data_IF_881686862731
#
_entry.id   IF_881686862731
#
_cell.length_a   1.000
_cell.length_b   1.000
_cell.length_c   1.000
_cell.angle_alpha   90.00
_cell.angle_beta   90.00
_cell.angle_gamma   90.00
#
_symmetry.space_group_name_H-M   'P 1'
#
loop_
_entity.id
_entity.type
_entity.pdbx_description
1 polymer ?
#
# COMPACT_ATOMS: atom_id res chain seq x y z
N UNK A 1 5.30 -13.00 18.01
CA UNK A 1 4.52 -12.82 18.87
C UNK A 1 4.86 -11.91 20.08
N UNK A 2 4.25 -10.56 20.07
CA UNK A 2 4.04 -10.02 21.19
C UNK A 2 3.42 -10.63 22.34
N UNK A 3 4.53 -11.26 23.33
CA UNK A 3 3.53 -12.03 24.75
C UNK A 3 2.99 -13.38 23.88
N UNK A 4 2.16 -13.96 25.32
CA UNK A 4 1.31 -15.40 24.81
C UNK A 4 -0.25 -15.27 25.08
N UNK A 5 -1.19 -15.71 24.14
CA UNK A 5 -2.55 -16.13 24.54
C UNK A 5 -2.87 -16.21 25.49
N UNK A 6 -2.09 -16.30 27.04
CA UNK A 6 -2.75 -16.38 28.24
C UNK A 6 -3.45 -15.32 28.61
N UNK A 7 -3.10 -13.45 26.96
CA UNK A 7 -3.62 -12.33 27.59
C UNK A 7 -4.88 -12.31 27.38
N UNK A 8 -5.59 -12.77 25.98
CA UNK A 8 -6.68 -12.92 25.39
C UNK A 8 -7.75 -13.53 26.10
N UNK A 9 -7.17 -14.69 26.90
CA UNK A 9 -8.19 -15.45 27.85
C UNK A 9 -8.22 -14.80 29.17
N UNK A 10 -7.25 -14.09 29.47
CA UNK A 10 -8.24 -12.67 30.84
C UNK A 10 -9.00 -11.51 30.35
N UNK A 11 -9.10 -11.00 28.95
CA UNK A 11 -9.79 -10.44 28.34
C UNK A 11 -11.34 -11.19 28.20
N UNK A 12 -11.28 -12.17 28.03
CA UNK A 12 -12.92 -12.61 27.77
C UNK A 12 -13.59 -13.18 28.94
N UNK A 13 -13.16 -12.19 30.02
CA UNK A 13 -13.55 -12.17 31.41
C UNK A 13 -14.15 -10.87 31.25
N UNK A 14 -14.21 -9.88 30.48
CA UNK A 14 -15.05 -8.56 30.47
C UNK A 14 -15.87 -9.07 29.33
N UNK A 15 -16.92 -7.87 29.22
CA UNK A 15 -17.94 -7.69 28.67
C UNK A 15 -16.94 -7.10 27.03
N UNK A 16 -17.61 -6.95 26.17
CA UNK A 16 -17.06 -6.86 24.27
C UNK A 16 -17.08 -5.49 24.63
N UNK A 17 -18.13 -4.93 25.48
CA UNK A 17 -18.10 -3.11 25.80
C UNK A 17 -17.19 -2.43 26.75
N UNK A 18 -16.68 -3.61 27.60
CA UNK A 18 -15.61 -3.15 28.38
C UNK A 18 -14.17 -2.85 27.85
N UNK A 19 -13.98 -4.04 26.46
CA UNK A 19 -12.42 -3.96 26.24
C UNK A 19 -12.70 -3.78 24.48
N UNK A 20 -14.40 -3.00 24.07
CA UNK A 20 -13.71 -2.02 23.21
C UNK A 20 -13.52 -0.95 22.95
N UNK A 21 -12.03 -0.33 21.57
CA UNK A 21 -11.31 0.88 22.04
C UNK A 21 -12.11 1.98 21.76
N UNK A 22 -12.03 3.04 22.67
CA UNK A 22 -11.97 4.35 22.58
C UNK A 22 -11.14 4.91 21.22
N UNK A 23 -12.25 5.10 20.06
CA UNK A 23 -11.73 5.49 18.66
C UNK A 23 -12.30 6.72 18.69
N UNK A 24 -13.39 7.26 19.11
CA UNK A 24 -13.66 8.51 18.98
C UNK A 24 -12.70 10.05 18.46
N UNK A 25 -11.91 9.76 18.71
CA UNK A 25 -10.39 10.33 18.11
C UNK A 25 -10.04 10.00 16.94
N UNK A 26 -10.05 9.32 16.56
CA UNK A 26 -9.15 8.08 15.18
C UNK A 26 -9.67 8.43 14.07
N UNK A 27 -8.91 8.58 13.20
CA UNK A 27 -8.60 8.79 11.54
C UNK A 27 -7.67 7.48 10.66
N UNK A 28 -8.16 6.51 10.72
CA UNK A 28 -7.81 5.22 9.83
C UNK A 28 -8.65 4.41 9.47
N UNK A 29 -8.54 3.66 8.74
CA UNK A 29 -9.12 3.04 8.01
C UNK A 29 -9.73 2.02 8.78
N UNK A 30 -9.27 1.05 9.95
CA UNK A 30 -9.83 0.06 10.76
C UNK A 30 -10.98 1.34 11.73
N UNK A 31 -10.48 1.97 12.30
CA UNK A 31 -11.48 2.95 12.97
C UNK A 31 -12.65 3.77 12.61
N UNK A 32 -13.11 3.42 10.96
CA UNK A 32 -14.19 3.50 10.03
C UNK A 32 -14.69 2.34 10.01
N UNK A 33 -14.16 1.03 10.21
CA UNK A 33 -14.82 -0.60 9.94
C UNK A 33 -15.41 -0.97 11.14
N UNK A 34 -14.16 -0.78 11.98
CA UNK A 34 -14.59 -1.48 13.41
C UNK A 34 -15.47 -1.13 13.67
N UNK A 35 -17.13 -1.99 14.62
CA UNK A 35 -18.03 -1.73 15.27
C UNK A 35 -17.98 -2.91 16.13
N UNK A 36 -18.67 -2.80 17.30
CA UNK A 36 -18.98 -3.01 18.61
C UNK A 36 -19.68 -4.46 18.44
N UNK A 37 -20.48 -4.82 17.38
CA UNK A 37 -20.81 -5.99 16.45
C UNK A 37 -19.85 -6.72 15.99
N UNK A 38 -18.86 -6.33 14.96
CA UNK A 38 -17.44 -7.30 14.27
C UNK A 38 -16.42 -6.80 15.61
N UNK A 39 -16.07 -6.76 16.34
CA UNK A 39 -15.56 -6.68 17.49
C UNK A 39 -16.37 -8.04 18.43
N UNK A 40 -17.70 -8.11 19.09
CA UNK A 40 -18.20 -8.86 19.55
C UNK A 40 -18.42 -10.44 18.60
N UNK A 41 -18.23 -10.12 17.42
CA UNK A 41 -17.93 -11.75 16.67
C UNK A 41 -16.91 -12.43 16.73
N UNK A 42 -15.52 -10.97 16.89
CA UNK A 42 -14.69 -11.75 16.23
C UNK A 42 -13.45 -11.63 17.84
N UNK A 43 -13.68 -11.24 18.98
CA UNK A 43 -12.49 -10.43 19.85
C UNK A 43 -12.47 -12.22 20.61
N UNK A 44 -13.18 -13.17 20.76
CA UNK A 44 -12.84 -14.79 20.70
C UNK A 44 -12.12 -15.41 19.85
N UNK A 45 -11.90 -14.76 18.50
CA UNK A 45 -11.19 -15.86 17.37
C UNK A 45 -9.10 -15.37 17.74
N UNK A 46 -9.01 -17.02 17.06
CA UNK A 46 -7.18 -16.71 17.20
C UNK A 46 -7.55 -17.32 15.79
N UNK A 47 -6.02 -17.37 14.99
CA UNK A 47 -5.74 -17.68 13.84
C UNK A 47 -4.68 -19.34 14.69
N UNK A 48 -4.51 -19.90 13.56
CA UNK A 48 -3.33 -21.46 14.27
C UNK A 48 -2.00 -20.85 14.53
N UNK A 49 -1.69 -19.79 14.42
CA UNK A 49 -0.61 -19.18 15.07
C UNK A 49 -0.88 -17.95 16.70
N UNK A 50 -2.32 -18.33 17.13
CA UNK A 50 -2.83 -17.73 17.81
C UNK A 50 -2.83 -16.16 18.10
N UNK A 51 -2.49 -15.59 16.70
CA UNK A 51 -2.95 -14.28 16.51
C UNK A 51 -4.54 -13.79 16.59
N UNK A 52 -4.85 -12.51 17.12
CA UNK A 52 -5.98 -12.06 17.70
C UNK A 52 -6.32 -10.68 17.08
N UNK A 53 -7.72 -10.87 17.04
CA UNK A 53 -8.61 -9.63 16.57
C UNK A 53 -7.85 -8.43 17.38
N UNK A 54 -7.37 -7.83 18.60
CA UNK A 54 -6.66 -7.38 19.26
C UNK A 54 -5.24 -6.54 18.89
N UNK A 55 -4.43 -8.32 18.23
CA UNK A 55 -3.15 -7.96 17.73
C UNK A 55 -2.98 -6.97 16.65
N UNK A 56 -4.25 -7.53 15.69
CA UNK A 56 -4.40 -6.94 14.06
C UNK A 56 -5.00 -5.74 14.29
N UNK A 57 -5.78 -5.00 15.38
CA UNK A 57 -6.10 -3.38 15.91
C UNK A 57 -5.28 -2.71 16.58
N UNK A 58 -4.37 -3.35 17.52
CA UNK A 58 -3.74 -2.58 18.50
C UNK A 58 -2.59 -1.32 17.63
N UNK A 59 -2.34 -1.19 16.61
CA UNK A 59 -1.57 -0.27 15.65
C UNK A 59 -2.19 0.58 15.27
N UNK A 60 -3.98 0.57 15.19
CA UNK A 60 -4.97 1.75 14.89
C UNK A 60 -5.57 2.09 16.51
N UNK A 61 -5.16 1.18 17.14
CA UNK A 61 -6.04 1.69 18.54
C UNK A 61 -4.56 3.28 18.65
N UNK A 62 -3.78 2.62 18.83
CA UNK A 62 -2.17 3.32 19.33
C UNK A 62 -2.26 4.74 18.59
N UNK A 63 -2.30 4.63 17.07
CA UNK A 63 -2.00 5.79 16.42
C UNK A 63 -3.22 6.04 15.36
N UNK A 64 -3.92 6.85 15.87
CA UNK A 64 -5.38 8.01 15.98
C UNK A 64 -5.12 8.42 14.67
N UNK A 65 -4.28 9.16 13.90
CA UNK A 65 -3.90 9.15 12.86
C UNK A 65 -2.84 9.06 12.62
N UNK A 66 -2.28 9.78 11.14
CA UNK A 66 -0.84 10.25 10.57
C UNK A 66 -0.86 11.76 10.12
N UNK A 67 -0.09 12.57 10.35
CA UNK A 67 0.27 13.65 9.82
C UNK A 67 0.16 13.73 7.89
N UNK A 68 0.73 13.13 7.43
CA UNK A 68 0.81 13.14 5.87
C UNK A 68 0.15 12.29 5.15
N UNK A 69 -0.87 11.24 5.93
CA UNK A 69 -1.79 10.37 4.89
C UNK A 69 -2.66 9.71 5.68
N UNK A 70 -3.70 9.26 5.52
CA UNK A 70 -4.69 8.19 6.04
C UNK A 70 -3.92 6.79 6.23
N UNK A 71 -3.92 6.27 7.43
CA UNK A 71 -3.36 5.23 7.57
C UNK A 71 -4.26 3.69 7.68
N UNK A 72 -3.75 2.58 7.61
CA UNK A 72 -4.89 1.33 7.61
C UNK A 72 -5.14 1.44 8.77
N UNK A 73 -4.44 1.29 10.06
CA UNK A 73 -5.21 0.84 11.29
C UNK A 73 -4.83 -0.69 11.36
N UNK A 74 -4.49 -1.55 11.05
CA UNK A 74 -4.41 -2.78 10.75
C UNK A 74 -3.20 -3.28 10.72
N UNK A 75 -3.06 -4.70 10.76
CA UNK A 75 -2.04 -5.54 10.26
C UNK A 75 -2.25 -6.95 10.20
N UNK A 76 -2.26 -7.70 9.27
CA UNK A 76 -2.09 -9.43 9.28
C UNK A 76 -0.97 -9.86 10.45
N UNK A 77 -0.99 -11.19 11.05
CA UNK A 77 0.37 -11.76 11.93
C UNK A 77 0.59 -12.96 11.18
N UNK A 78 -0.50 -13.32 10.21
CA UNK A 78 -0.32 -14.60 9.32
C UNK A 78 -0.80 -14.11 8.41
N UNK A 79 -1.30 -15.47 7.35
CA UNK A 79 -1.96 -15.66 6.36
C UNK A 79 -3.38 -16.14 6.61
N UNK A 80 -3.90 -16.85 7.49
CA UNK A 80 -4.68 -17.49 7.82
C UNK A 80 -5.91 -15.88 8.84
N UNK A 81 -5.05 -14.85 8.98
CA UNK A 81 -5.22 -13.43 9.70
C UNK A 81 -6.39 -13.04 8.85
N UNK A 82 -5.72 -13.28 7.05
CA UNK A 82 -7.32 -12.27 6.69
C UNK A 82 -8.24 -13.29 6.32
N UNK A 83 -8.33 -14.28 6.45
CA UNK A 83 -9.57 -14.88 6.31
C UNK A 83 -10.42 -15.13 7.75
N UNK A 84 -10.18 -15.38 8.44
CA UNK A 84 -10.56 -15.19 10.25
C UNK A 84 -11.05 -14.02 10.93
N UNK A 85 -10.44 -13.11 10.28
CA UNK A 85 -11.13 -11.74 10.98
C UNK A 85 -11.58 -10.78 9.83
N UNK A 86 -12.05 -11.86 8.65
CA UNK A 86 -12.26 -11.14 7.65
C UNK A 86 -13.63 -9.75 7.24
N UNK A 87 -14.33 -10.15 8.19
CA UNK A 87 -15.49 -8.93 7.86
C UNK A 87 -14.92 -7.71 8.97
N UNK A 88 -13.32 -7.57 9.52
CA UNK A 88 -12.88 -6.15 9.74
C UNK A 88 -12.36 -5.84 8.63
N UNK A 89 -11.42 -6.87 7.84
CA UNK A 89 -10.62 -6.88 6.75
C UNK A 89 -10.95 -6.58 5.25
N UNK A 90 -12.56 -6.92 5.51
CA UNK A 90 -13.18 -6.87 3.89
C UNK A 90 -13.30 -5.20 3.63
N UNK A 91 -14.34 -4.66 5.04
CA UNK A 91 -14.34 -3.09 4.31
C UNK A 91 -13.44 -2.38 4.82
N UNK A 92 -12.41 -2.73 5.11
CA UNK A 92 -11.01 -2.19 5.29
C UNK A 92 -10.09 -1.95 3.96
N UNK A 93 -10.03 -3.16 3.30
CA UNK A 93 -9.30 -2.97 2.06
C UNK A 93 -10.13 -2.64 1.01
N UNK A 94 -11.62 -2.89 1.14
CA UNK A 94 -12.39 -1.84 0.59
C UNK A 94 -12.16 -0.31 0.03
N UNK A 95 -12.70 0.30 1.32
CA UNK A 95 -12.09 1.74 1.61
C UNK A 95 -10.71 2.10 1.13
N UNK A 96 -9.96 1.44 1.28
CA UNK A 96 -8.75 1.53 1.42
C UNK A 96 -8.68 1.13 -0.18
N UNK A 97 -8.38 0.58 -1.33
CA UNK A 97 -8.56 0.41 -2.64
C UNK A 97 -9.29 0.35 -3.55
N UNK A 98 -10.10 1.49 -3.23
CA UNK A 98 -10.94 2.43 -4.53
C UNK A 98 -12.27 1.67 -4.81
N UNK A 99 -12.62 0.79 -3.82
CA UNK A 99 -14.30 0.16 -3.61
C UNK A 99 -13.52 -1.56 -4.19
N UNK A 100 -12.98 -1.75 -4.52
CA UNK A 100 -12.60 -3.45 -4.40
C UNK A 100 -13.18 -4.12 -3.45
N UNK A 101 -13.94 -4.61 -3.83
CA UNK A 101 -14.88 -5.94 -3.08
C UNK A 101 -14.86 -7.50 -2.93
N UNK A 102 -15.25 -8.00 -1.88
CA UNK A 102 -15.31 -9.66 -1.55
C UNK A 102 -15.27 -10.20 -2.73
N UNK A 103 -15.66 -10.05 -3.56
CA UNK A 103 -16.09 -10.50 -4.83
C UNK A 103 -15.16 -10.55 -5.76
N UNK A 104 -14.29 -9.81 -6.16
CA UNK A 104 -13.32 -9.31 -7.00
C UNK A 104 -12.16 -9.92 -7.17
N UNK A 105 -11.48 -10.21 -8.33
CA UNK A 105 -10.40 -10.80 -8.61
C UNK A 105 -8.85 -10.39 -8.96
N UNK A 106 -7.71 -10.45 -8.12
CA UNK A 106 -6.30 -9.92 -8.62
C UNK A 106 -6.22 -10.55 -9.68
N UNK A 107 -5.64 -9.27 -10.40
CA UNK A 107 -4.72 -9.31 -11.43
C UNK A 107 -3.09 -9.18 -11.64
N UNK A 108 -2.53 -10.20 -11.89
CA UNK A 108 -0.98 -10.42 -11.68
C UNK A 108 -0.57 -10.21 -13.07
N UNK A 109 0.51 -9.39 -13.15
CA UNK A 109 0.72 -9.24 -15.07
C UNK A 109 2.24 -9.00 -14.63
N UNK A 110 3.17 -9.79 -14.30
CA UNK A 110 4.71 -9.85 -14.37
C UNK A 110 5.68 -9.77 -15.67
N UNK A 111 4.56 -10.08 -17.02
CA UNK A 111 5.38 -10.25 -18.24
C UNK A 111 6.07 -8.92 -18.90
N UNK A 112 7.56 -8.70 -18.31
CA UNK A 112 8.27 -7.85 -18.72
C UNK A 112 8.20 -7.62 -20.03
N UNK A 113 7.69 -8.39 -21.15
CA UNK A 113 8.11 -8.63 -22.57
C UNK A 113 7.32 -7.41 -23.35
N UNK A 114 6.04 -7.01 -22.61
CA UNK A 114 5.80 -5.63 -22.74
C UNK A 114 6.40 -4.65 -22.54
N UNK A 115 7.58 -4.31 -22.20
CA UNK A 115 8.69 -3.61 -21.67
C UNK A 115 10.04 -3.81 -22.06
N UNK A 116 10.61 -4.25 -23.09
CA UNK A 116 11.84 -4.20 -23.57
C UNK A 116 12.85 -3.18 -22.77
N UNK A 117 13.92 -3.53 -22.37
CA UNK A 117 15.20 -3.38 -22.42
C UNK A 117 16.03 -2.10 -21.60
N UNK A 118 17.37 -2.05 -20.75
CA UNK A 118 18.52 -2.72 -20.26
C UNK A 118 19.34 -1.60 -19.29
N UNK A 119 20.06 -2.07 -18.50
CA UNK A 119 20.09 -3.18 -17.62
C UNK A 119 21.62 -3.13 -16.39
N UNK A 120 21.56 -2.98 -15.70
CA UNK A 120 21.27 -3.58 -13.98
C UNK A 120 22.26 -3.08 -13.28
N UNK A 121 22.53 -1.71 -12.54
CA UNK A 121 23.95 -1.72 -11.82
C UNK A 121 23.10 -0.85 -10.27
N UNK A 122 23.88 -1.91 -9.55
CA UNK A 122 23.07 -2.05 -7.89
C UNK A 122 21.98 -1.87 -7.79
N UNK A 123 21.07 -1.91 -9.12
CA UNK A 123 19.77 -0.97 -9.19
C UNK A 123 18.42 -1.95 -9.20
N UNK A 124 18.50 -3.31 -8.27
CA UNK A 124 18.65 -4.17 -7.88
C UNK A 124 18.42 -4.62 -6.61
N UNK A 125 17.50 -4.37 -4.74
CA UNK A 125 17.88 -5.04 -3.86
C UNK A 125 16.93 -5.77 -3.62
N UNK A 126 16.76 -6.45 -2.26
CA UNK A 126 16.04 -7.18 -1.64
C UNK A 126 16.62 -6.83 -0.15
N UNK A 127 15.14 -6.45 0.42
CA UNK A 127 15.48 -6.20 2.21
C UNK A 127 14.87 -7.33 2.42
N UNK A 128 15.11 -7.90 4.14
CA UNK A 128 14.78 -9.29 4.42
C UNK A 128 14.29 -8.83 5.90
N UNK A 129 12.68 -9.49 6.33
CA UNK A 129 12.54 -9.17 7.67
C UNK A 129 12.60 -7.97 7.91
N UNK A 130 11.76 -6.92 7.52
CA UNK A 130 11.53 -5.43 7.82
C UNK A 130 9.63 -5.06 8.17
N UNK A 131 9.65 -4.67 7.51
CA UNK A 131 8.10 -4.42 7.62
C UNK A 131 6.79 -5.47 6.81
N UNK A 132 7.60 -6.52 5.73
CA UNK A 132 7.56 -7.90 5.24
C UNK A 132 8.39 -8.68 5.17
N UNK A 133 8.07 -9.83 4.91
CA UNK A 133 9.42 -11.10 4.43
C UNK A 133 10.21 -10.37 3.69
N UNK A 134 9.73 -10.10 2.50
CA UNK A 134 11.05 -9.46 1.61
C UNK A 134 10.36 -8.70 0.73
N UNK A 135 11.12 -7.47 0.78
CA UNK A 135 10.56 -6.20 0.00
C UNK A 135 11.86 -6.17 -0.96
N UNK A 136 11.54 -6.36 -2.08
CA UNK A 136 12.35 -6.44 -3.18
C UNK A 136 11.90 -5.06 -4.12
N UNK A 137 13.17 -4.80 -4.45
CA UNK A 137 13.38 -3.38 -5.31
C UNK A 137 14.10 -2.88 -6.24
N UNK A 138 13.36 -2.46 -7.15
CA UNK A 138 14.71 -2.16 -8.41
C UNK A 138 14.29 -0.07 -8.66
N UNK A 139 15.59 -0.10 -8.77
CA UNK A 139 15.78 1.65 -8.39
C UNK A 139 16.77 2.01 -9.67
N UNK A 140 16.78 3.23 -9.91
CA UNK A 140 17.62 4.08 -10.92
C UNK A 140 17.75 5.20 -10.33
N UNK A 141 18.98 6.23 -11.30
CA UNK A 141 18.81 7.79 -10.95
C UNK A 141 18.24 7.90 -12.81
N UNK A 142 17.69 8.93 -12.72
CA UNK A 142 16.84 9.24 -14.18
C UNK A 142 15.56 9.12 -13.82
N UNK A 143 14.71 9.01 -15.39
CA UNK A 143 13.12 9.05 -15.97
C UNK A 143 13.27 7.82 -16.32
N UNK A 144 13.75 6.40 -16.79
CA UNK A 144 13.40 5.59 -17.17
C UNK A 144 12.99 4.14 -16.42
N UNK A 145 11.50 4.76 -16.11
CA UNK A 145 10.75 3.63 -15.18
C UNK A 145 10.50 2.32 -16.01
N UNK A 146 10.86 2.42 -17.28
CA UNK A 146 10.62 1.11 -18.21
C UNK A 146 11.56 -0.08 -17.89
N UNK A 147 12.88 0.63 -17.87
CA UNK A 147 13.52 -0.50 -17.26
C UNK A 147 14.12 -0.77 -16.02
N UNK A 148 13.35 -0.05 -14.86
CA UNK A 148 13.45 -0.33 -13.86
C UNK A 148 12.23 -0.99 -13.50
N UNK A 149 11.27 -1.07 -14.15
CA UNK A 149 10.12 -2.02 -14.34
C UNK A 149 10.32 -3.44 -14.51
N UNK A 150 11.52 -3.27 -16.02
CA UNK A 150 11.52 -4.50 -16.23
C UNK A 150 12.54 -5.12 -15.66
N UNK A 151 13.30 -4.70 -15.02
CA UNK A 151 14.10 -5.32 -14.03
C UNK A 151 14.00 -5.55 -13.21
N UNK A 152 13.00 -5.37 -12.19
CA UNK A 152 12.07 -5.57 -11.62
C UNK A 152 11.17 -6.84 -11.49
N UNK A 153 10.42 -6.75 -12.64
CA UNK A 153 9.63 -7.95 -12.99
C UNK A 153 10.63 -9.59 -13.37
N UNK A 154 11.62 -9.55 -14.36
CA UNK A 154 12.70 -10.46 -14.55
C UNK A 154 13.48 -10.64 -13.14
N UNK A 155 13.40 -10.02 -12.16
CA UNK A 155 14.11 -9.95 -11.01
C UNK A 155 13.07 -10.80 -10.07
N UNK A 156 11.84 -10.47 -9.50
CA UNK A 156 11.23 -11.03 -9.02
C UNK A 156 10.43 -12.18 -9.01
N UNK A 157 10.40 -12.95 -10.72
CA UNK A 157 9.88 -13.84 -11.59
C UNK A 157 11.07 -15.25 -11.24
N UNK A 158 12.50 -14.28 -11.25
CA UNK A 158 13.44 -15.17 -10.89
C UNK A 158 13.66 -15.98 -8.84
N UNK A 159 12.97 -14.81 -8.33
CA UNK A 159 13.22 -15.18 -6.95
C UNK A 159 12.20 -15.93 -6.79
N UNK A 160 10.73 -15.78 -7.29
CA UNK A 160 10.20 -16.75 -6.85
C UNK A 160 10.22 -18.43 -7.79
N UNK A 161 11.34 -18.43 -9.11
CA UNK A 161 11.40 -19.84 -9.23
C UNK A 161 12.22 -20.23 -8.07
N UNK A 162 13.02 -19.85 -7.53
CA UNK A 162 13.85 -20.28 -6.81
C UNK A 162 13.33 -20.73 -5.51
N UNK A 163 12.24 -19.49 -5.07
CA UNK A 163 11.31 -19.87 -3.85
C UNK A 163 10.51 -21.03 -4.10
N UNK A 164 10.17 -21.15 -4.86
CA UNK A 164 8.89 -22.39 -5.63
C UNK A 164 9.65 -23.61 -5.33
N UNK A 165 10.97 -23.69 -5.81
CA UNK A 165 11.69 -24.81 -5.97
C UNK A 165 12.78 -25.30 -5.50
N UNK A 166 12.50 -24.47 -4.11
CA UNK A 166 12.92 -24.72 -2.78
C UNK A 166 11.58 -25.37 -1.68
N UNK A 167 10.65 -25.30 -1.93
CA UNK A 167 9.58 -25.84 -1.23
C UNK A 167 8.91 -24.81 -0.45
N UNK A 168 9.69 -23.66 -0.91
CA UNK A 168 8.69 -22.19 0.23
C UNK A 168 8.26 -21.24 -0.79
N UNK A 169 6.92 -21.72 -1.67
CA UNK A 169 6.20 -20.57 -2.18
C UNK A 169 6.03 -19.55 -1.20
N UNK A 170 5.61 -17.81 -2.23
CA UNK A 170 5.14 -16.91 -1.52
C UNK A 170 3.43 -17.14 -1.27
N UNK A 171 2.95 -16.24 -0.16
CA UNK A 171 1.85 -16.60 0.03
C UNK A 171 1.09 -15.57 -1.15
N UNK A 172 -0.32 -16.41 -1.59
CA UNK A 172 -0.75 -15.65 -2.34
C UNK A 172 -2.15 -16.51 -2.55
N UNK A 173 -3.11 -15.38 -2.99
CA UNK A 173 -4.74 -15.94 -3.33
C UNK A 173 -5.41 -15.38 -4.43
N UNK A 174 -6.56 -15.93 -5.31
CA UNK A 174 -7.08 -15.41 -6.13
C UNK A 174 -7.93 -14.48 -5.86
N UNK A 175 -8.04 -14.10 -4.63
CA UNK A 175 -9.08 -12.53 -4.36
C UNK A 175 -8.07 -11.40 -3.79
N UNK A 176 -7.19 -11.62 -2.75
CA UNK A 176 -5.88 -10.87 -2.35
C UNK A 176 -4.38 -10.74 -3.18
N UNK A 177 -4.52 -11.43 -4.15
CA UNK A 177 -3.11 -11.57 -4.81
C UNK A 177 -2.15 -12.11 -3.82
N UNK A 178 -0.91 -11.23 -3.99
CA UNK A 178 0.17 -11.66 -2.93
C UNK A 178 0.08 -11.06 -1.45
N UNK A 179 -0.02 -12.03 -0.38
CA UNK A 179 -0.56 -11.89 0.64
C UNK A 179 0.82 -11.00 1.74
N UNK A 180 0.66 -9.62 2.04
CA UNK A 180 1.40 -9.26 2.86
C UNK A 180 1.29 -8.61 4.31
N UNK A 181 1.92 -8.09 5.16
CA UNK A 181 1.31 -7.74 6.54
C UNK A 181 0.48 -6.58 6.69
N UNK A 182 0.92 -5.36 5.65
CA UNK A 182 0.07 -4.24 5.91
C UNK A 182 -1.38 -4.73 4.48
N UNK A 183 -2.58 -4.24 5.17
CA UNK A 183 -3.96 -4.59 3.92
C UNK A 183 -3.58 -3.26 2.94
N UNK A 184 -2.53 -2.48 3.28
CA UNK A 184 -2.46 -0.95 1.45
C UNK A 184 -1.29 -2.14 0.63
N UNK A 185 -1.02 -3.46 0.97
CA UNK A 185 0.30 -3.59 0.22
C UNK A 185 -0.03 -5.31 -0.65
N UNK A 186 -1.25 -5.14 -0.27
CA UNK A 186 -2.03 -6.77 -0.90
C UNK A 186 -2.08 -6.21 -2.29
N UNK A 187 -2.32 -7.51 -2.91
CA UNK A 187 -2.42 -7.32 -4.82
C UNK A 187 -0.78 -7.71 -5.22
N UNK A 188 -0.94 -6.85 -5.58
CA UNK A 188 0.72 -6.56 -6.76
C UNK A 188 2.01 -6.31 -5.40
N UNK A 189 1.60 -5.78 -4.10
CA UNK A 189 2.68 -5.27 -3.32
C UNK A 189 3.24 -4.17 -3.76
N UNK A 190 3.13 -3.45 -5.13
CA UNK A 190 4.25 -2.45 -6.25
C UNK A 190 3.56 -0.88 -5.88
N UNK A 191 4.64 -0.48 -5.09
CA UNK A 191 5.12 0.77 -4.99
C UNK A 191 6.13 1.11 -6.82
N UNK A 192 5.29 1.50 -7.56
CA UNK A 192 5.79 2.23 -8.63
C UNK A 192 6.49 3.61 -7.97
N UNK A 193 7.07 4.56 -8.29
CA UNK A 193 7.17 5.92 -7.62
C UNK A 193 8.26 6.71 -8.43
N UNK A 194 8.29 7.98 -8.12
CA UNK A 194 9.59 9.01 -8.52
C UNK A 194 9.90 9.48 -7.80
N UNK A 195 10.81 10.27 -7.57
CA UNK A 195 11.46 11.63 -6.82
C UNK A 195 11.61 12.60 -7.60
N UNK A 196 10.37 13.40 -8.21
CA UNK A 196 10.65 14.34 -8.73
C UNK A 196 9.94 15.59 -8.42
N UNK A 197 10.59 16.81 -8.76
CA UNK A 197 11.21 18.16 -7.96
C UNK A 197 9.86 19.13 -8.78
N UNK A 198 8.95 19.20 -8.16
CA UNK A 198 7.71 20.49 -8.49
C UNK A 198 7.88 21.63 -7.68
N UNK A 199 8.41 22.42 -7.58
CA UNK A 199 8.44 23.84 -7.09
C UNK A 199 7.50 24.97 -7.29
N UNK A 200 6.85 24.41 -8.50
CA UNK A 200 5.44 25.63 -8.60
C UNK A 200 4.27 24.45 -8.47
N UNK A 201 4.38 23.68 -9.16
CA UNK A 201 3.05 22.41 -8.94
C UNK A 201 2.44 22.23 -7.73
N UNK A 202 4.04 22.13 -6.72
CA UNK A 202 3.25 21.73 -5.45
C UNK A 202 3.11 22.78 -4.17
N UNK A 203 2.45 23.77 -5.09
CA UNK A 203 1.95 25.45 -4.56
C UNK A 203 0.96 25.66 -4.89
N UNK A 204 0.09 25.23 -5.75
CA UNK A 204 -0.78 25.16 -6.22
C UNK A 204 -1.80 24.48 -5.97
N UNK A 205 -3.25 25.57 -5.95
CA UNK A 205 -4.24 24.81 -4.92
C UNK A 205 -4.93 23.43 -5.77
N UNK A 206 -4.73 23.45 -6.68
CA UNK A 206 -5.23 22.10 -7.42
C UNK A 206 -4.28 20.63 -7.06
N UNK A 207 -3.23 20.57 -6.24
CA UNK A 207 -2.55 20.05 -6.11
C UNK A 207 -2.90 18.83 -6.10
N UNK A 208 -3.29 18.58 -4.89
CA UNK A 208 -4.14 17.35 -3.83
C UNK A 208 -5.09 17.03 -4.85
N UNK A 209 -5.64 17.52 -5.39
CA UNK A 209 -6.65 17.42 -6.55
C UNK A 209 -6.34 16.52 -8.26
N UNK A 210 -5.08 16.76 -8.32
CA UNK A 210 -4.72 16.73 -9.35
C UNK A 210 -3.91 14.91 -9.22
N UNK A 211 -3.22 15.46 -7.82
CA UNK A 211 -3.13 13.86 -7.24
C UNK A 211 -4.05 12.59 -7.00
N UNK A 212 -4.94 12.85 -6.48
CA UNK A 212 -6.36 12.34 -6.32
C UNK A 212 -6.78 11.78 -7.61
N UNK A 213 -7.50 12.59 -8.55
CA UNK A 213 -7.42 12.32 -9.86
C UNK A 213 -6.67 11.42 -10.34
N UNK A 214 -5.50 11.55 -10.25
CA UNK A 214 -4.46 10.34 -11.23
C UNK A 214 -4.11 9.06 -10.42
N UNK A 215 -4.96 9.00 -9.46
CA UNK A 215 -4.70 7.71 -8.36
C UNK A 215 -3.47 7.88 -7.43
N UNK A 216 -2.66 9.08 -7.58
CA UNK A 216 -1.05 8.97 -7.16
C UNK A 216 -1.74 9.44 -5.73
N UNK A 217 -0.41 9.05 -4.80
CA UNK A 217 0.19 9.01 -3.63
C UNK A 217 1.26 10.08 -3.68
N UNK A 218 1.59 11.32 -2.65
CA UNK A 218 2.77 11.74 -2.27
C UNK A 218 3.23 11.54 -0.90
N UNK A 219 4.82 11.63 -1.05
CA UNK A 219 5.30 11.50 0.53
C UNK A 219 6.53 12.45 0.06
N UNK A 220 7.30 12.15 1.59
CA UNK A 220 8.61 13.65 1.45
C UNK A 220 9.64 12.92 0.60
N UNK A 221 10.97 13.50 0.69
CA UNK A 221 12.25 12.98 0.31
C UNK A 221 12.90 11.51 0.86
N UNK A 222 12.65 11.98 2.37
CA UNK A 222 13.25 10.54 2.92
C UNK A 222 12.05 9.25 3.12
N UNK A 223 11.10 9.21 2.47
CA UNK A 223 10.15 8.24 2.80
C UNK A 223 8.48 9.08 3.80
N UNK A 224 7.66 8.16 3.86
CA UNK A 224 6.38 8.18 4.75
C UNK A 224 6.41 9.00 5.64
N UNK A 225 7.21 9.15 6.71
CA UNK A 225 7.28 10.27 8.31
C UNK A 225 8.04 11.31 7.56
N UNK A 226 8.17 11.47 6.62
CA UNK A 226 9.54 12.89 6.05
C UNK A 226 8.98 13.81 5.50
N UNK A 227 9.41 15.51 5.21
CA UNK A 227 8.74 15.94 4.48
C UNK A 227 9.61 16.35 3.33
N UNK A 228 8.78 17.25 2.12
CA UNK A 228 9.64 17.28 0.98
C UNK A 228 10.61 18.26 0.61
N UNK A 229 11.72 17.52 0.56
CA UNK A 229 13.49 18.73 0.93
C UNK A 229 13.56 19.21 -0.80
N UNK A 230 13.19 20.41 -0.38
CA UNK A 230 14.14 21.31 -2.18
C UNK A 230 12.91 21.55 -3.19
N UNK A 231 11.83 20.74 -2.60
CA UNK A 231 10.54 20.98 -3.15
C UNK A 231 10.60 19.23 -4.53
N UNK A 232 11.18 18.27 -3.58
CA UNK A 232 11.43 17.20 -4.25
C UNK A 232 10.23 16.47 -3.22
N UNK A 233 9.36 15.64 -4.11
CA UNK A 233 8.58 14.96 -3.80
C UNK A 233 8.54 12.95 -4.61
N UNK A 234 8.19 12.33 -3.37
CA UNK A 234 8.20 11.02 -3.92
C UNK A 234 6.60 10.50 -4.32
N UNK A 235 6.33 10.52 -5.39
CA UNK A 235 5.29 10.36 -5.63
C UNK A 235 4.69 9.14 -6.64
N UNK A 236 4.34 8.40 -6.67
CA UNK A 236 3.62 6.58 -6.36
C UNK A 236 2.39 6.74 -6.78
N UNK A 237 2.02 5.43 -7.66
CA UNK A 237 0.60 5.26 -6.98
C UNK A 237 -0.08 5.03 -5.56
N UNK A 238 -0.91 5.54 -5.82
CA UNK A 238 -1.61 5.09 -4.25
C UNK A 238 -2.33 3.23 -3.98
N UNK A 239 -3.03 2.74 -5.16
CA UNK A 239 -3.22 1.95 -5.12
C UNK A 239 -2.53 0.33 -5.55
N UNK A 240 -3.15 -1.26 -4.76
CA UNK A 240 -1.69 -1.86 -5.10
C UNK A 240 -2.59 -3.48 -5.44
N UNK A 241 -3.97 -3.28 -4.83
CA UNK A 241 -5.28 -4.56 -5.52
C UNK A 241 -6.00 -3.80 -6.53
N UNK A 242 -6.67 -4.54 -6.91
CA UNK A 242 -7.80 -4.67 -8.24
C UNK A 242 -7.13 -4.79 -9.68
N UNK A 243 -5.59 -3.74 -10.29
CA UNK A 243 -5.13 -3.22 -10.74
C UNK A 243 -3.94 -4.13 -10.71
N UNK A 244 -3.11 -4.87 -12.21
CA UNK A 244 -1.89 -5.21 -11.97
C UNK A 244 -0.71 -4.72 -12.28
N UNK A 245 0.42 -5.12 -11.77
CA UNK A 245 1.53 -4.42 -12.10
C UNK A 245 1.68 -3.43 -12.88
N UNK A 246 1.49 -3.74 -14.52
CA UNK A 246 1.68 -3.07 -15.73
C UNK A 246 0.66 -1.75 -15.25
N UNK A 247 -0.61 -2.32 -15.06
CA UNK A 247 -1.37 -1.17 -15.18
C UNK A 247 -1.45 -0.19 -13.86
N UNK A 248 -0.58 -0.66 -13.05
CA UNK A 248 -0.09 0.42 -11.97
C UNK A 248 1.19 1.27 -12.39
N UNK A 249 2.30 0.99 -12.81
CA UNK A 249 3.19 1.51 -13.77
C UNK A 249 3.05 2.31 -14.13
N UNK A 250 1.62 1.93 -15.25
CA UNK A 250 1.63 3.17 -16.51
C UNK A 250 0.64 4.13 -15.91
N UNK A 251 -0.29 4.00 -14.45
CA UNK A 251 -0.63 4.78 -13.82
C UNK A 251 0.34 5.88 -13.47
N UNK A 252 1.43 5.70 -12.96
CA UNK A 252 2.62 6.72 -12.67
C UNK A 252 3.26 7.12 -13.57
N UNK A 253 3.18 6.90 -14.74
CA UNK A 253 3.77 6.87 -15.63
C UNK A 253 3.65 8.27 -16.94
N UNK A 254 2.22 7.82 -16.71
CA UNK A 254 1.22 9.02 -17.11
C UNK A 254 1.08 10.44 -16.55
N UNK A 255 1.13 9.91 -15.35
CA UNK A 255 0.59 11.31 -13.99
C UNK A 255 1.74 11.60 -14.15
N UNK A 256 2.97 11.37 -13.68
CA UNK A 256 4.00 11.70 -13.89
C UNK A 256 4.48 13.33 -14.78
N UNK A 257 4.44 12.38 -16.35
CA UNK A 257 4.08 13.44 -17.88
C UNK A 257 3.53 14.38 -17.31
N UNK A 258 1.88 14.34 -16.78
CA UNK A 258 1.41 15.28 -17.02
C UNK A 258 1.73 16.65 -15.86
N UNK A 259 2.11 15.32 -14.43
CA UNK A 259 2.36 16.69 -13.16
C UNK A 259 3.87 17.67 -14.24
N UNK A 260 4.41 16.87 -14.89
CA UNK A 260 6.02 17.72 -15.41
C UNK A 260 5.38 18.42 -16.73
N UNK A 261 4.76 18.46 -17.14
CA UNK A 261 4.03 19.04 -18.02
C UNK A 261 3.27 20.53 -17.57
N UNK A 262 2.35 20.28 -16.43
CA UNK A 262 2.06 21.44 -15.61
C UNK A 262 3.25 22.52 -14.81
N UNK A 263 4.23 21.70 -14.67
CA UNK A 263 5.27 22.69 -13.89
C UNK A 263 5.97 23.14 -14.96
N UNK A 264 6.08 22.55 -15.99
CA UNK A 264 6.83 23.78 -16.94
C UNK A 264 5.81 24.54 -18.08
N UNK A 265 4.53 24.61 -17.55
CA UNK A 265 3.27 25.89 -17.60
C UNK A 265 3.66 26.72 -16.60
N UNK A 266 3.71 26.43 -15.14
CA UNK A 266 3.64 27.25 -14.42
C UNK A 266 4.76 27.96 -14.09
N UNK A 267 6.38 27.07 -14.53
CA UNK A 267 7.57 28.32 -14.57
C UNK A 267 7.39 29.00 -15.63
N UNK A 268 6.61 29.18 -16.13
CA UNK A 268 6.09 29.86 -17.68
C UNK A 268 5.25 30.97 -17.10
N UNK A 269 4.68 31.09 -15.99
CA UNK A 269 3.53 32.04 -15.80
C UNK A 269 1.98 31.44 -16.22
N UNK A 270 2.17 30.50 -17.24
CA UNK A 270 0.86 29.93 -17.80
C UNK A 270 -0.02 28.93 -16.54
N UNK A 271 -1.63 29.19 -17.18
CA UNK A 271 -2.23 28.59 -16.07
C UNK A 271 -2.69 26.88 -16.82
N UNK A 272 -2.91 26.40 -16.02
CA UNK A 272 -2.89 24.58 -15.86
C UNK A 272 -4.52 24.11 -15.99
N UNK A 273 -5.49 25.02 -15.84
CA UNK A 273 -6.74 24.61 -15.52
C UNK A 273 -7.25 23.89 -16.60
N UNK A 274 -6.79 23.91 -17.90
CA UNK A 274 -6.83 23.48 -19.19
C UNK A 274 -6.23 22.17 -18.84
N UNK A 275 -5.62 21.41 -17.93
CA UNK A 275 -4.65 20.24 -17.89
C UNK A 275 -5.09 19.37 -16.60
N UNK A 276 -5.88 19.49 -15.97
CA UNK A 276 -6.44 19.15 -14.94
C UNK A 276 -7.40 17.68 -15.44
N UNK A 277 -6.73 16.44 -15.14
CA UNK A 277 -7.61 15.45 -15.39
C UNK A 277 -8.82 15.21 -15.45
N UNK A 278 -9.29 14.21 -16.37
CA UNK A 278 -10.67 13.57 -15.34
C UNK A 278 -9.83 12.37 -14.15
N UNK A 279 -10.88 12.23 -13.33
CA UNK A 279 -11.31 11.32 -12.69
C UNK A 279 -10.79 9.69 -13.30
N UNK A 280 -9.65 9.44 -12.58
CA UNK A 280 -9.38 7.65 -12.84
C UNK A 280 -10.47 7.53 -12.03
#
# INVERSE_FOLDING_TARGET
MPFGNTHNKYKLNFSAEEEFPDLTKHNNHMAKALTLDIYKKLRDKETPSGFTLDDIIQTGVDNPGHPFIMTVGCVAGDEESYDVFKDLFDPVIQDRHGGYKPTDKHKTDLNHENLKVHNDNKSFLVWVNEEDHLRVISMEKGGNMKEVFRRFCVGLQKIEEIFKKAGHPFMWNQHLGYVLTCPSNLGTGLRGGVHVKLPHLSKHPKFEETLKRLLLQKRGTGGVDTEAVGAVFDISNADRLGFSEVEQVQMVVEGVKLMVEMEKKLEKGQAIDDMIPAQK
#
